data_IF_693837001299
#
_entry.id   IF_693837001299
#
_cell.length_a   1.000
_cell.length_b   1.000
_cell.length_c   1.000
_cell.angle_alpha   90.00
_cell.angle_beta   90.00
_cell.angle_gamma   90.00
#
_symmetry.space_group_name_H-M   'P 1'
#
loop_
_entity.id
_entity.type
_entity.pdbx_description
1 polymer ?
#
# COMPACT_ATOMS: atom_id res chain seq x y z
N UNK A 1 -28.76 58.99 95.98
CA UNK A 1 -29.26 58.25 94.57
C UNK A 1 -28.13 58.29 93.33
N UNK A 2 -27.25 57.85 93.29
CA UNK A 2 -26.67 57.67 92.10
C UNK A 2 -26.53 58.52 90.91
N UNK A 3 -25.04 59.13 90.82
CA UNK A 3 -24.22 58.65 89.52
C UNK A 3 -24.32 58.95 88.57
N UNK A 4 -23.74 60.11 87.96
CA UNK A 4 -23.12 60.85 86.77
C UNK A 4 -21.61 60.42 86.46
N UNK A 5 -21.05 60.09 85.10
CA UNK A 5 -20.05 60.70 84.03
C UNK A 5 -18.58 60.42 84.63
N UNK A 6 -17.79 59.51 84.28
CA UNK A 6 -16.50 58.94 83.87
C UNK A 6 -16.20 58.39 83.29
N UNK A 7 -16.43 58.26 81.73
CA UNK A 7 -16.26 57.24 80.96
C UNK A 7 -15.28 58.01 79.36
N UNK A 8 -14.37 59.11 79.66
CA UNK A 8 -13.54 59.60 78.43
C UNK A 8 -12.03 59.91 78.90
N UNK A 9 -11.22 59.06 79.28
CA UNK A 9 -9.83 59.22 78.37
C UNK A 9 -8.67 58.13 78.46
N UNK A 10 -9.06 56.92 78.33
CA UNK A 10 -8.27 56.30 78.24
C UNK A 10 -8.70 55.22 76.95
N UNK A 11 -8.31 56.22 76.19
CA UNK A 11 -8.41 55.40 74.33
C UNK A 11 -7.95 56.52 73.31
N UNK A 12 -7.11 57.62 73.97
CA UNK A 12 -6.45 58.44 73.15
C UNK A 12 -4.86 58.88 73.22
N UNK A 13 -4.22 57.38 73.22
CA UNK A 13 -3.02 57.13 73.23
C UNK A 13 -2.23 55.77 72.17
N UNK A 14 -2.67 56.07 71.19
CA UNK A 14 -2.51 54.91 70.06
C UNK A 14 -2.29 55.16 69.11
N UNK A 15 -2.52 56.70 68.29
CA UNK A 15 -2.99 56.69 67.29
C UNK A 15 -1.80 57.83 66.23
N UNK A 16 -0.31 57.48 66.85
CA UNK A 16 0.29 58.14 66.24
C UNK A 16 1.59 57.22 65.94
N UNK A 17 1.46 55.65 65.80
CA UNK A 17 2.41 55.41 65.45
C UNK A 17 2.49 55.92 63.84
N UNK A 18 3.31 56.62 63.22
CA UNK A 18 3.52 57.34 62.05
C UNK A 18 3.63 55.98 61.25
N UNK A 19 2.59 55.55 60.20
CA UNK A 19 2.98 54.83 59.19
C UNK A 19 4.16 55.50 58.57
N UNK A 20 5.36 55.07 58.41
CA UNK A 20 6.63 54.68 57.77
C UNK A 20 6.65 54.85 56.64
N UNK A 21 6.11 55.50 55.70
CA UNK A 21 6.70 55.56 54.25
C UNK A 21 8.15 55.29 53.85
N UNK A 22 8.23 54.39 53.69
CA UNK A 22 9.54 53.94 52.63
C UNK A 22 9.65 55.66 52.21
N UNK A 23 10.54 56.05 52.79
CA UNK A 23 10.99 57.81 52.12
C UNK A 23 11.99 57.07 50.86
N UNK A 24 11.33 57.37 49.61
CA UNK A 24 11.80 57.12 47.96
C UNK A 24 13.39 58.12 48.78
N UNK A 25 14.53 57.31 48.05
CA UNK A 25 15.51 57.77 48.92
C UNK A 25 16.31 58.43 47.56
N UNK A 26 15.21 58.59 46.41
CA UNK A 26 15.85 58.99 44.99
C UNK A 26 16.62 58.17 44.64
N UNK A 27 16.79 56.68 44.28
CA UNK A 27 17.88 56.06 43.69
C UNK A 27 16.64 55.42 42.45
N UNK A 28 15.80 55.99 42.14
CA UNK A 28 14.67 55.49 41.12
C UNK A 28 15.69 56.06 39.86
N UNK A 29 15.65 55.33 38.68
CA UNK A 29 15.58 55.33 37.56
C UNK A 29 14.75 56.72 36.96
N UNK A 30 14.87 57.66 36.24
CA UNK A 30 14.14 58.75 35.80
C UNK A 30 13.55 57.88 34.98
N UNK A 31 12.15 58.62 34.71
CA UNK A 31 11.41 58.06 33.33
C UNK A 31 12.19 58.18 31.62
N UNK A 32 13.35 58.35 31.90
CA UNK A 32 13.86 58.61 30.94
C UNK A 32 15.41 57.81 30.60
N UNK A 33 15.41 57.01 31.77
CA UNK A 33 16.99 56.82 32.36
C UNK A 33 16.76 55.45 31.53
N UNK A 34 17.81 55.42 30.80
CA UNK A 34 18.31 54.23 29.90
C UNK A 34 19.86 53.52 30.95
N UNK A 35 19.48 52.53 31.11
CA UNK A 35 20.16 51.43 31.64
C UNK A 35 21.45 51.07 31.24
N UNK A 36 22.26 50.94 30.70
CA UNK A 36 23.49 50.18 30.22
C UNK A 36 24.49 50.01 31.07
N UNK A 37 24.24 48.52 31.05
CA UNK A 37 25.49 47.87 31.81
C UNK A 37 26.65 47.47 30.53
N UNK A 38 27.64 47.82 30.92
CA UNK A 38 29.10 47.37 29.68
C UNK A 38 30.07 46.29 31.09
N UNK A 39 29.98 45.41 30.32
CA UNK A 39 30.82 44.13 30.77
C UNK A 39 32.40 44.48 30.65
N UNK A 40 33.22 43.99 31.26
CA UNK A 40 34.73 43.87 31.26
C UNK A 40 35.41 42.60 31.96
N UNK A 41 35.24 41.53 31.22
CA UNK A 41 35.95 40.16 31.38
C UNK A 41 34.96 38.98 32.49
N UNK A 42 33.93 39.39 32.29
CA UNK A 42 32.58 38.35 33.12
C UNK A 42 33.30 37.00 32.80
N UNK A 43 32.68 36.27 33.60
CA UNK A 43 32.77 34.75 32.78
C UNK A 43 32.00 34.63 34.13
N UNK A 44 31.86 32.79 33.71
CA UNK A 44 30.74 31.91 34.32
C UNK A 44 30.56 32.47 35.94
N UNK A 45 31.28 32.43 36.66
CA UNK A 45 31.53 33.23 38.29
C UNK A 45 31.47 34.20 38.31
N UNK A 46 31.27 35.29 37.69
CA UNK A 46 31.30 36.65 37.70
C UNK A 46 30.77 37.35 36.43
N UNK A 47 29.30 37.30 36.51
CA UNK A 47 28.68 37.84 35.05
C UNK A 47 28.54 39.29 35.66
N UNK A 48 28.75 39.70 34.34
CA UNK A 48 28.66 41.40 34.12
C UNK A 48 27.31 41.93 34.67
N UNK A 49 25.97 41.16 34.28
CA UNK A 49 24.94 41.64 35.03
C UNK A 49 24.20 40.04 35.75
N UNK A 50 23.75 40.15 36.75
CA UNK A 50 22.50 39.27 37.88
C UNK A 50 21.44 39.92 37.38
N UNK A 51 20.35 38.94 37.40
CA UNK A 51 19.17 39.77 37.02
C UNK A 51 17.80 38.73 37.71
N UNK A 52 18.39 38.60 39.36
CA UNK A 52 17.25 37.98 40.04
C UNK A 52 15.72 38.29 40.24
N UNK A 53 14.93 37.51 40.94
CA UNK A 53 13.70 37.89 41.50
C UNK A 53 12.41 37.73 40.38
N UNK A 54 11.85 38.64 40.41
CA UNK A 54 10.61 39.46 39.20
C UNK A 54 10.86 40.30 38.67
N UNK A 55 11.55 40.02 37.05
CA UNK A 55 11.73 41.20 36.68
C UNK A 55 11.47 41.46 35.60
N UNK A 56 11.01 42.95 34.88
CA UNK A 56 10.12 43.28 33.78
C UNK A 56 10.79 43.84 32.87
N UNK A 57 11.54 43.76 31.71
CA UNK A 57 11.89 44.31 30.89
C UNK A 57 10.77 45.03 29.46
N UNK A 58 10.72 46.21 29.71
CA UNK A 58 9.71 46.90 28.60
C UNK A 58 8.23 47.50 28.99
N UNK A 59 7.44 48.11 28.15
CA UNK A 59 6.01 49.22 28.94
C UNK A 59 5.55 47.79 29.45
N UNK A 60 4.28 48.50 30.36
CA UNK A 60 3.59 47.93 30.88
C UNK A 60 2.72 46.93 29.97
N UNK A 61 2.74 45.47 30.21
CA UNK A 61 2.23 44.47 29.90
C UNK A 61 0.58 44.53 30.68
N UNK A 62 -0.38 44.39 29.71
CA UNK A 62 -1.67 44.18 30.31
C UNK A 62 -2.28 43.02 31.27
N UNK A 63 -2.08 43.28 32.50
CA UNK A 63 -2.33 41.53 32.87
C UNK A 63 -3.12 40.58 32.41
N UNK A 64 -3.87 40.81 31.43
CA UNK A 64 -4.66 39.71 30.58
C UNK A 64 -3.08 38.75 30.05
N UNK A 65 -2.28 39.56 29.48
CA UNK A 65 -1.08 39.06 28.94
C UNK A 65 0.37 38.48 29.99
N UNK A 66 0.04 38.80 30.77
CA UNK A 66 1.26 38.23 31.97
C UNK A 66 0.86 36.95 31.94
N UNK A 67 1.50 35.83 31.54
CA UNK A 67 1.67 34.22 31.34
C UNK A 67 2.81 34.00 32.33
N UNK A 68 3.76 34.79 32.83
CA UNK A 68 4.51 34.38 34.01
C UNK A 68 3.85 34.43 35.30
N UNK A 69 3.70 33.67 35.82
CA UNK A 69 3.36 34.23 38.00
C UNK A 69 3.78 34.83 38.03
N UNK A 70 3.33 35.64 39.52
CA UNK A 70 4.11 36.46 40.21
C UNK A 70 5.28 35.98 41.15
N UNK A 71 5.96 35.05 40.67
CA UNK A 71 6.94 34.11 41.77
C UNK A 71 8.31 34.70 41.36
N UNK A 72 8.67 34.62 42.25
CA UNK A 72 10.20 35.20 42.22
C UNK A 72 10.72 34.12 41.44
N UNK A 73 12.17 34.88 40.47
CA UNK A 73 12.79 33.97 39.29
C UNK A 73 12.43 34.32 38.04
N UNK A 74 11.29 34.82 37.52
CA UNK A 74 10.65 35.03 35.98
C UNK A 74 11.11 36.47 35.76
N UNK A 75 11.75 36.47 34.59
CA UNK A 75 11.80 37.68 33.71
C UNK A 75 10.74 37.14 32.75
N UNK A 76 9.83 38.97 32.68
CA UNK A 76 8.96 39.15 31.61
C UNK A 76 10.06 40.09 30.70
N UNK A 77 9.32 39.64 29.28
CA UNK A 77 10.04 40.82 28.44
C UNK A 77 8.48 41.14 27.63
N UNK A 78 7.81 42.72 27.56
CA UNK A 78 6.54 42.85 26.99
C UNK A 78 6.96 43.31 25.11
N UNK A 79 7.95 43.45 24.99
CA UNK A 79 8.51 43.78 23.58
C UNK A 79 9.47 43.13 22.96
N UNK A 80 10.33 43.78 21.47
CA UNK A 80 11.13 43.13 21.47
C UNK A 80 12.40 42.73 21.63
N UNK A 81 12.95 41.45 22.22
CA UNK A 81 14.72 41.26 22.76
C UNK A 81 15.56 41.32 21.61
N UNK A 82 16.47 41.82 21.49
CA UNK A 82 17.40 41.75 20.29
C UNK A 82 18.58 41.11 21.83
N UNK A 83 19.09 40.39 20.94
CA UNK A 83 20.63 39.47 21.92
C UNK A 83 21.37 38.99 20.89
N UNK A 84 22.37 39.86 20.73
CA UNK A 84 23.46 40.09 20.05
C UNK A 84 24.20 40.31 19.72
N UNK A 85 25.50 39.80 19.92
CA UNK A 85 27.21 40.18 19.81
C UNK A 85 27.01 41.55 19.24
N UNK A 86 27.80 42.31 19.72
CA UNK A 86 28.26 43.56 19.20
C UNK A 86 29.40 43.72 17.83
N UNK A 87 28.77 44.28 16.68
CA UNK A 87 29.07 44.21 15.51
C UNK A 87 28.45 43.43 14.55
N UNK A 88 27.78 42.36 15.39
CA UNK A 88 27.30 40.68 14.59
C UNK A 88 25.93 41.41 13.97
N UNK A 89 25.49 41.37 12.85
CA UNK A 89 24.43 41.82 12.10
C UNK A 89 22.98 41.37 12.62
N UNK A 90 22.95 39.99 13.35
CA UNK A 90 21.79 39.42 13.93
C UNK A 90 21.89 38.91 15.32
N UNK A 91 20.53 38.63 16.03
CA UNK A 91 20.82 38.27 17.13
C UNK A 91 21.05 36.72 17.02
N UNK A 92 22.06 36.53 17.90
CA UNK A 92 22.63 34.81 18.18
C UNK A 92 22.63 34.66 20.02
N UNK A 93 21.84 33.17 20.30
CA UNK A 93 21.92 32.97 21.26
C UNK A 93 23.18 32.00 20.98
N UNK A 94 24.61 32.44 22.25
CA UNK A 94 26.34 32.12 21.93
C UNK A 94 26.46 30.48 21.71
N UNK A 95 25.53 29.55 22.49
CA UNK A 95 25.26 28.36 22.47
C UNK A 95 24.35 27.65 22.44
N UNK A 96 23.52 27.62 23.38
CA UNK A 96 21.94 27.12 23.38
C UNK A 96 20.73 27.80 24.70
N UNK A 97 19.99 27.74 24.09
CA UNK A 97 18.48 28.36 25.21
C UNK A 97 18.40 27.32 25.78
N UNK A 98 18.31 26.81 27.09
CA UNK A 98 17.61 26.04 28.11
C UNK A 98 16.37 26.17 27.89
N UNK A 99 15.03 25.61 28.12
CA UNK A 99 13.97 26.02 28.37
C UNK A 99 14.31 24.97 29.57
N UNK A 100 14.00 24.70 31.12
CA UNK A 100 13.68 23.85 32.19
C UNK A 100 12.01 23.68 32.39
N UNK A 101 11.94 22.84 31.99
CA UNK A 101 10.08 22.88 31.31
C UNK A 101 9.64 22.96 30.01
N UNK A 102 8.26 23.06 29.69
CA UNK A 102 7.62 23.27 28.77
C UNK A 102 7.83 25.02 27.73
N UNK A 103 8.63 25.18 26.80
CA UNK A 103 8.79 25.72 25.88
C UNK A 103 7.80 26.32 25.01
N UNK A 104 6.63 27.29 25.20
CA UNK A 104 5.39 27.67 24.35
C UNK A 104 5.89 28.45 23.57
N UNK A 105 5.86 27.93 21.64
CA UNK A 105 5.55 29.17 21.05
C UNK A 105 4.20 29.80 20.78
N UNK A 106 3.79 30.43 20.77
CA UNK A 106 2.29 31.43 20.68
C UNK A 106 2.44 31.20 19.03
N UNK A 107 3.33 31.97 17.97
CA UNK A 107 3.23 32.15 17.05
C UNK A 107 4.29 31.30 15.84
N UNK A 108 4.71 31.81 14.53
CA UNK A 108 5.60 31.53 13.60
C UNK A 108 6.90 31.55 14.05
N UNK A 109 7.80 29.89 14.88
CA UNK A 109 9.14 29.62 14.32
C UNK A 109 9.80 29.62 13.38
N UNK A 110 10.64 30.25 12.62
CA UNK A 110 11.14 30.09 11.32
C UNK A 110 12.41 29.90 11.73
N UNK A 111 13.14 29.01 11.19
CA UNK A 111 14.68 28.60 10.78
C UNK A 111 15.29 28.61 9.50
N UNK A 112 16.10 29.86 9.76
CA UNK A 112 16.13 30.38 8.32
C UNK A 112 17.08 29.53 7.77
N UNK A 113 18.13 29.07 8.20
CA UNK A 113 19.57 27.85 8.34
C UNK A 113 19.16 26.90 9.21
N UNK A 114 19.44 25.57 8.67
CA UNK A 114 19.68 25.06 9.67
C UNK A 114 18.46 23.27 10.24
N UNK A 115 19.33 22.81 10.71
CA UNK A 115 18.33 22.03 10.93
C UNK A 115 17.19 21.78 12.62
N UNK A 116 16.26 21.33 12.38
CA UNK A 116 15.14 21.17 13.15
C UNK A 116 15.27 20.05 13.90
N UNK A 117 16.18 19.65 14.93
CA UNK A 117 16.15 18.59 15.52
C UNK A 117 14.78 18.18 16.96
N UNK A 118 13.87 17.41 16.67
CA UNK A 118 12.83 17.27 17.37
C UNK A 118 12.94 15.73 18.01
N UNK A 119 14.26 15.75 19.46
CA UNK A 119 14.28 15.03 20.16
C UNK A 119 15.04 13.75 19.53
N UNK A 120 14.63 12.24 20.06
CA UNK A 120 14.90 11.25 19.57
C UNK A 120 13.47 10.35 19.92
N UNK A 121 13.01 10.04 18.70
CA UNK A 121 11.47 8.87 19.05
C UNK A 121 12.16 7.60 18.81
N UNK A 122 11.52 6.29 19.39
CA UNK A 122 11.91 5.25 19.26
C UNK A 122 12.19 4.83 17.83
N UNK A 123 12.96 3.83 17.13
CA UNK A 123 12.75 3.31 16.25
C UNK A 123 11.26 2.95 15.41
N UNK A 124 11.14 3.27 14.05
CA UNK A 124 9.69 3.40 13.77
C UNK A 124 8.39 3.99 14.37
N UNK A 125 8.66 5.29 14.95
CA UNK A 125 7.94 5.96 15.14
C UNK A 125 7.61 7.09 14.57
N UNK A 126 6.95 7.69 14.08
CA UNK A 126 6.51 8.90 13.79
C UNK A 126 6.03 10.12 13.88
N UNK A 127 6.57 11.56 13.91
CA UNK A 127 6.11 12.49 14.87
C UNK A 127 4.88 12.85 14.17
N UNK A 128 3.51 13.29 14.78
CA UNK A 128 2.07 13.06 14.62
C UNK A 128 1.79 14.20 15.90
N UNK A 129 1.16 14.91 15.05
CA UNK A 129 -0.19 15.83 15.76
C UNK A 129 -1.25 15.10 16.58
N UNK A 130 -1.31 15.78 17.79
CA UNK A 130 -2.14 15.35 18.48
C UNK A 130 -3.65 15.73 18.46
N UNK A 131 -3.39 16.98 17.92
CA UNK A 131 -4.70 18.42 18.29
C UNK A 131 -4.90 18.79 19.39
N UNK A 132 -4.74 18.55 20.22
CA UNK A 132 -4.22 19.40 21.80
C UNK A 132 -3.02 20.56 21.33
N UNK A 133 -2.77 20.62 20.92
CA UNK A 133 -1.01 21.63 20.32
C UNK A 133 -0.08 20.85 20.55
N UNK A 134 0.00 19.61 20.79
CA UNK A 134 1.04 18.84 21.09
C UNK A 134 1.89 17.89 19.99
N UNK A 135 2.78 17.47 19.50
CA UNK A 135 3.45 16.23 18.67
C UNK A 135 3.87 15.19 19.44
N UNK A 136 3.77 13.98 19.17
CA UNK A 136 4.40 13.02 19.75
C UNK A 136 4.80 11.73 18.43
N UNK A 137 5.95 11.10 19.05
CA UNK A 137 6.39 10.12 18.34
C UNK A 137 5.00 8.75 18.80
N UNK A 138 4.61 8.38 17.45
CA UNK A 138 3.59 7.48 18.11
C UNK A 138 3.75 6.42 16.46
N UNK A 139 3.54 4.73 17.04
CA UNK A 139 3.41 4.39 15.79
C UNK A 139 2.53 4.50 14.34
N UNK A 140 3.15 4.23 13.64
CA UNK A 140 1.98 4.71 12.09
C UNK A 140 0.96 3.57 12.14
N UNK A 141 0.77 3.01 13.37
CA UNK A 141 -0.56 2.28 13.20
C UNK A 141 -2.12 2.63 12.52
N UNK A 142 -1.78 3.66 12.77
CA UNK A 142 -2.79 4.86 12.04
C UNK A 142 -2.89 5.36 10.92
N UNK A 143 -1.00 5.94 10.65
CA UNK A 143 -0.80 7.16 9.48
C UNK A 143 -0.40 6.38 7.91
N UNK A 144 -1.49 7.08 7.40
CA UNK A 144 -2.57 6.45 6.01
C UNK A 144 -3.26 5.60 6.88
N UNK A 145 -4.68 6.38 7.54
CA UNK A 145 -5.15 5.16 8.37
C UNK A 145 -5.95 4.13 7.33
N UNK A 146 -6.07 2.96 7.88
CA UNK A 146 -6.25 1.86 7.22
C UNK A 146 -6.46 2.34 5.88
N UNK A 147 -5.71 1.91 4.74
CA UNK A 147 -5.70 2.40 3.57
C UNK A 147 -7.52 2.55 2.80
N UNK A 148 -8.23 3.29 2.51
CA UNK A 148 -9.36 3.37 3.07
C UNK A 148 -10.14 2.36 1.91
N UNK A 149 -10.43 1.31 2.33
CA UNK A 149 -11.41 0.11 0.81
C UNK A 149 -11.51 -1.26 1.29
N UNK A 150 -12.25 -1.44 0.48
CA UNK A 150 -12.96 -2.96 0.48
C UNK A 150 -12.10 -3.79 1.06
N UNK A 151 -12.44 -4.71 1.97
CA UNK A 151 -11.18 -5.77 2.47
C UNK A 151 -10.63 -7.12 0.91
N UNK A 152 -9.46 -6.91 1.38
CA UNK A 152 -8.89 -7.92 0.48
C UNK A 152 -8.87 -7.22 -1.42
N UNK A 153 -8.99 -6.20 -1.62
CA UNK A 153 -8.27 -5.66 -2.70
C UNK A 153 -7.29 -4.83 -2.66
N UNK A 154 -6.22 -5.15 -3.54
CA UNK A 154 -5.02 -4.29 -3.49
C UNK A 154 -5.48 -2.49 -4.00
N UNK A 155 -4.60 -1.71 -3.47
CA UNK A 155 -5.20 -0.45 -3.64
C UNK A 155 -3.89 -0.35 -4.91
N UNK A 156 -3.98 0.79 -5.48
CA UNK A 156 -2.94 1.45 -6.64
C UNK A 156 -3.44 2.70 -7.12
N UNK A 157 -2.33 3.67 -7.00
CA UNK A 157 -2.36 4.81 -7.28
C UNK A 157 -3.17 5.20 -8.94
N UNK A 158 -4.05 6.01 -8.31
CA UNK A 158 -5.09 7.00 -9.75
C UNK A 158 -3.63 7.53 -10.86
N UNK A 159 -4.06 7.31 -12.48
CA UNK A 159 -3.49 7.90 -13.15
C UNK A 159 -3.03 9.47 -13.20
N UNK A 160 -3.75 10.12 -12.56
CA UNK A 160 -3.86 11.57 -12.43
C UNK A 160 -3.28 11.75 -10.51
N UNK A 161 -2.83 10.59 -10.30
CA UNK A 161 -1.31 11.16 -8.83
C UNK A 161 -2.00 11.80 -7.64
N UNK A 162 -3.66 11.45 -8.25
CA UNK A 162 -4.61 12.12 -6.88
C UNK A 162 -5.55 10.96 -5.57
N UNK A 163 -4.66 10.46 -5.03
CA UNK A 163 -5.15 8.98 -4.71
C UNK A 163 -4.91 7.60 -4.63
N UNK A 164 -5.33 6.78 -4.29
CA UNK A 164 -5.94 5.19 -4.29
C UNK A 164 -7.25 4.77 -4.90
N UNK A 165 -6.84 3.98 -5.77
CA UNK A 165 -8.24 3.13 -6.27
C UNK A 165 -7.98 2.01 -6.01
N UNK A 166 -9.07 0.90 -6.02
CA UNK A 166 -9.01 -0.19 -5.56
C UNK A 166 -9.26 -0.77 -7.07
N UNK A 167 -8.47 -1.96 -6.85
CA UNK A 167 -8.48 -3.43 -8.10
C UNK A 167 -9.67 -3.95 -7.90
N UNK A 168 -9.92 -4.48 -9.02
CA UNK A 168 -11.44 -5.67 -9.26
C UNK A 168 -10.51 -6.93 -8.82
N UNK A 169 -9.21 -7.08 -8.22
CA UNK A 169 -8.76 -7.97 -8.07
C UNK A 169 -8.83 -8.41 -6.53
N UNK A 170 -9.64 -9.75 -5.92
CA UNK A 170 -10.09 -10.23 -5.16
C UNK A 170 -9.40 -11.31 -4.52
N UNK A 171 -8.98 -11.03 -3.22
CA UNK A 171 -7.82 -12.04 -1.94
C UNK A 171 -9.10 -12.92 -1.86
N UNK A 172 -9.08 -13.98 -1.85
CA UNK A 172 -10.05 -14.84 -1.05
C UNK A 172 -9.65 -15.07 0.35
N UNK A 173 -10.94 -15.44 1.49
CA UNK A 173 -11.27 -15.38 2.65
C UNK A 173 -9.80 -15.96 3.15
N UNK A 174 -9.89 -17.75 2.45
CA UNK A 174 -9.21 -18.61 2.95
C UNK A 174 -7.77 -18.73 1.95
N UNK A 175 -6.79 -18.12 1.30
CA UNK A 175 -5.80 -17.79 0.66
C UNK A 175 -6.00 -19.46 -0.54
N UNK A 176 -7.13 -19.06 -1.22
CA UNK A 176 -7.66 -20.36 -1.90
C UNK A 176 -7.60 -19.71 -3.38
N UNK A 177 -7.52 -18.17 -3.67
CA UNK A 177 -7.02 -17.87 -4.87
C UNK A 177 -7.22 -16.64 -4.87
N UNK A 178 -7.20 -16.05 -6.39
CA UNK A 178 -7.39 -14.35 -6.64
C UNK A 178 -8.97 -14.56 -7.56
N UNK A 179 -9.73 -13.74 -7.53
CA UNK A 179 -10.70 -13.63 -8.16
C UNK A 179 -10.99 -12.32 -8.77
N UNK A 180 -11.54 -12.21 -10.36
CA UNK A 180 -11.89 -11.19 -10.66
C UNK A 180 -12.97 -10.44 -10.65
N UNK A 181 -13.66 -9.79 -10.60
CA UNK A 181 -15.37 -9.52 -9.82
C UNK A 181 -15.64 -8.80 -11.38
N UNK A 182 -16.72 -8.51 -11.37
CA UNK A 182 -17.76 -7.49 -12.20
C UNK A 182 -17.34 -7.82 -14.22
N UNK A 183 -17.75 -8.99 -14.50
CA UNK A 183 -16.83 -8.75 -15.89
C UNK A 183 -15.55 -8.74 -16.04
N UNK A 184 -14.22 -8.31 -15.04
CA UNK A 184 -13.51 -7.92 -15.35
C UNK A 184 -12.62 -8.88 -16.58
N UNK A 185 -11.76 -8.53 -17.39
CA UNK A 185 -10.76 -9.59 -17.94
C UNK A 185 -9.22 -9.06 -17.40
N UNK A 186 -8.57 -10.04 -17.60
CA UNK A 186 -7.01 -10.41 -17.57
C UNK A 186 -6.75 -10.23 -18.82
N UNK A 187 -5.44 -9.63 -19.16
CA UNK A 187 -5.07 -9.76 -20.32
C UNK A 187 -3.27 -9.85 -19.96
N UNK A 188 -2.74 -10.91 -20.41
CA UNK A 188 -1.37 -11.28 -20.38
C UNK A 188 -0.78 -11.23 -21.19
N UNK A 189 0.12 -9.82 -21.91
CA UNK A 189 1.38 -9.99 -22.72
C UNK A 189 2.03 -11.37 -23.02
N UNK A 190 2.63 -11.65 -21.99
CA UNK A 190 3.83 -12.95 -21.53
C UNK A 190 3.16 -14.30 -21.74
N UNK A 191 3.99 -14.71 -21.06
CA UNK A 191 4.06 -16.42 -21.37
C UNK A 191 2.69 -16.82 -19.79
N UNK A 192 2.09 -17.53 -20.01
CA UNK A 192 0.89 -17.68 -18.89
C UNK A 192 1.22 -19.38 -18.62
N UNK A 193 1.65 -19.83 -17.18
CA UNK A 193 2.08 -20.72 -16.61
C UNK A 193 1.15 -21.27 -16.02
N UNK A 194 0.79 -22.71 -15.68
CA UNK A 194 0.14 -23.02 -14.21
C UNK A 194 0.54 -24.26 -14.01
N UNK A 195 1.05 -24.52 -13.25
CA UNK A 195 2.02 -25.99 -12.33
C UNK A 195 0.55 -26.80 -12.21
N UNK A 196 -0.82 -26.31 -11.80
CA UNK A 196 -1.58 -27.53 -11.77
C UNK A 196 -2.50 -27.58 -12.69
N UNK A 197 -3.73 -27.77 -12.58
CA UNK A 197 -5.07 -28.06 -13.83
C UNK A 197 -5.72 -26.39 -13.81
N UNK A 198 -5.39 -26.31 -15.20
CA UNK A 198 -6.44 -25.04 -15.32
C UNK A 198 -7.68 -25.19 -15.76
N UNK A 199 -8.93 -24.90 -15.65
CA UNK A 199 -10.13 -25.33 -15.68
C UNK A 199 -10.65 -23.74 -16.32
N UNK A 200 -10.85 -24.22 -17.83
CA UNK A 200 -11.69 -22.94 -18.59
C UNK A 200 -13.07 -23.38 -18.60
N UNK A 201 -14.19 -22.59 -18.25
CA UNK A 201 -15.50 -23.04 -18.28
C UNK A 201 -16.38 -22.68 -18.95
N UNK A 202 -15.49 -22.48 -20.48
CA UNK A 202 -16.33 -22.43 -21.52
C UNK A 202 -15.59 -21.99 -22.58
N UNK A 203 -15.10 -21.59 -23.71
CA UNK A 203 -14.20 -21.53 -25.00
C UNK A 203 -12.81 -21.89 -24.73
N UNK A 204 -11.80 -22.50 -25.40
CA UNK A 204 -10.60 -22.03 -25.48
C UNK A 204 -10.00 -21.34 -27.16
N UNK A 205 -9.85 -20.32 -27.40
CA UNK A 205 -9.62 -19.74 -28.57
C UNK A 205 -7.68 -20.21 -28.68
N UNK A 206 -7.09 -20.60 -29.82
CA UNK A 206 -5.32 -20.82 -29.99
C UNK A 206 -5.61 -20.01 -31.65
N UNK A 207 -5.08 -19.00 -31.20
CA UNK A 207 -4.43 -18.64 -33.21
C UNK A 207 -3.50 -18.90 -33.79
N UNK A 208 -2.51 -19.02 -32.42
CA UNK A 208 -1.28 -19.95 -32.81
C UNK A 208 -0.92 -21.23 -33.04
N UNK A 209 0.22 -22.04 -33.68
CA UNK A 209 0.16 -23.18 -33.28
C UNK A 209 0.24 -23.55 -31.40
N UNK A 210 -0.19 -24.95 -31.15
CA UNK A 210 -0.30 -25.76 -30.06
C UNK A 210 0.00 -26.68 -30.18
N UNK A 211 0.95 -27.29 -28.61
CA UNK A 211 1.57 -28.38 -28.96
C UNK A 211 0.83 -29.20 -27.49
N UNK A 212 0.41 -30.41 -27.29
CA UNK A 212 -0.54 -30.88 -26.25
C UNK A 212 0.60 -31.94 -25.92
N UNK A 213 1.62 -32.11 -24.57
CA UNK A 213 2.21 -33.25 -24.48
C UNK A 213 1.49 -34.28 -23.63
N UNK A 214 0.70 -35.02 -23.81
CA UNK A 214 -0.10 -35.42 -23.16
C UNK A 214 -1.49 -36.05 -24.11
N UNK A 215 -2.53 -37.03 -23.43
CA UNK A 215 -3.40 -37.21 -23.79
C UNK A 215 -4.85 -36.24 -24.13
N UNK A 216 -5.20 -36.06 -25.06
CA UNK A 216 -6.38 -35.24 -25.35
C UNK A 216 -7.71 -36.19 -25.39
N UNK A 217 -8.66 -36.03 -24.25
CA UNK A 217 -10.16 -36.54 -24.66
C UNK A 217 -11.47 -35.36 -24.82
N UNK A 218 -11.69 -35.98 -26.21
CA UNK A 218 -13.08 -34.93 -26.22
C UNK A 218 -14.25 -35.57 -26.31
N UNK A 219 -15.00 -35.22 -25.46
CA UNK A 219 -16.58 -36.10 -24.93
C UNK A 219 -17.16 -35.50 -26.27
N UNK A 220 -16.97 -34.35 -27.17
CA UNK A 220 -17.48 -34.09 -28.23
C UNK A 220 -16.83 -34.33 -29.42
N UNK A 221 -17.39 -33.57 -30.69
CA UNK A 221 -16.89 -33.37 -32.00
C UNK A 221 -15.44 -32.87 -32.11
N UNK A 222 -14.64 -33.44 -32.49
CA UNK A 222 -13.96 -33.03 -33.33
C UNK A 222 -13.81 -32.71 -34.61
N UNK A 223 -13.73 -31.47 -35.09
CA UNK A 223 -13.79 -30.81 -36.41
C UNK A 223 -11.83 -30.24 -36.77
N UNK A 224 -11.78 -31.26 -37.76
CA UNK A 224 -10.27 -31.11 -38.19
C UNK A 224 -9.92 -29.99 -39.50
N UNK A 225 -10.18 -29.28 -39.96
CA UNK A 225 -9.93 -28.64 -41.43
C UNK A 225 -9.09 -29.26 -42.73
N UNK A 226 -7.86 -29.31 -41.73
CA UNK A 226 -7.03 -29.64 -42.94
C UNK A 226 -6.29 -31.08 -43.00
N UNK A 227 -6.26 -31.57 -41.40
CA UNK A 227 -5.88 -33.23 -41.74
C UNK A 227 -5.96 -33.67 -40.61
N UNK A 228 -5.28 -34.98 -40.32
CA UNK A 228 -5.02 -35.62 -39.02
C UNK A 228 -3.84 -36.40 -39.63
N UNK A 229 -2.63 -36.42 -39.05
CA UNK A 229 -1.63 -37.50 -38.87
C UNK A 229 -1.59 -38.09 -37.92
N UNK A 230 -1.21 -39.60 -37.78
CA UNK A 230 -1.33 -40.22 -36.67
C UNK A 230 0.24 -40.83 -36.90
N UNK A 231 1.13 -40.46 -35.89
CA UNK A 231 2.34 -41.40 -36.26
C UNK A 231 2.55 -42.04 -34.81
N UNK A 232 3.58 -42.92 -35.06
CA UNK A 232 4.32 -43.50 -33.88
C UNK A 232 3.13 -44.46 -32.96
N UNK A 233 1.50 -44.59 -33.72
CA UNK A 233 0.63 -44.93 -32.84
C UNK A 233 -0.38 -45.89 -33.73
N UNK A 234 -1.57 -46.58 -33.76
CA UNK A 234 -2.38 -46.88 -34.29
C UNK A 234 -3.82 -45.94 -34.09
N UNK A 235 -4.14 -45.58 -35.16
CA UNK A 235 -5.93 -45.11 -35.13
C UNK A 235 -6.96 -45.78 -34.90
N UNK A 236 -7.56 -45.96 -34.22
CA UNK A 236 -9.23 -47.05 -34.18
C UNK A 236 -10.06 -46.55 -34.19
N UNK A 237 -11.10 -46.56 -34.74
CA UNK A 237 -12.34 -46.04 -35.23
C UNK A 237 -13.25 -47.26 -34.63
N UNK A 238 -14.11 -47.42 -33.76
CA UNK A 238 -14.30 -47.97 -33.18
C UNK A 238 -16.20 -48.38 -33.95
N UNK A 239 -17.13 -47.21 -34.34
CA UNK A 239 -17.90 -47.08 -35.48
C UNK A 239 -17.52 -47.05 -37.03
N UNK A 240 -18.48 -45.87 -37.57
CA UNK A 240 -18.38 -46.20 -38.83
C UNK A 240 -17.11 -45.40 -39.46
N UNK A 241 -16.47 -45.04 -40.37
CA UNK A 241 -15.30 -44.36 -41.28
C UNK A 241 -16.42 -44.37 -42.13
N UNK A 242 -16.48 -42.94 -42.75
CA UNK A 242 -17.32 -42.52 -43.61
C UNK A 242 -16.09 -41.73 -44.74
N UNK A 243 -15.27 -42.22 -45.93
CA UNK A 243 -14.73 -41.57 -46.57
C UNK A 243 -15.36 -41.23 -48.00
N UNK A 244 -15.35 -39.71 -48.14
CA UNK A 244 -16.12 -39.12 -49.27
C UNK A 244 -15.53 -38.68 -50.96
N UNK A 245 -13.65 -38.73 -50.56
CA UNK A 245 -12.77 -39.22 -51.34
C UNK A 245 -11.96 -40.73 -52.01
N UNK A 246 -10.58 -40.41 -51.89
CA UNK A 246 -10.09 -42.04 -52.16
C UNK A 246 -9.52 -42.15 -50.96
N UNK A 247 -9.97 -43.19 -50.31
CA UNK A 247 -9.11 -44.07 -49.42
C UNK A 247 -7.93 -44.76 -49.79
N UNK A 248 -6.82 -44.61 -49.21
CA UNK A 248 -5.31 -45.79 -49.52
C UNK A 248 -4.94 -45.92 -48.23
N UNK A 249 -4.88 -47.37 -48.26
CA UNK A 249 -4.46 -48.13 -47.03
C UNK A 249 -2.79 -48.14 -47.89
N UNK A 250 -1.97 -47.93 -46.64
CA UNK A 250 -0.32 -47.96 -46.92
C UNK A 250 0.33 -46.80 -47.25
N UNK A 251 1.54 -46.34 -47.12
CA UNK A 251 1.94 -45.31 -47.35
C UNK A 251 2.45 -45.46 -48.69
N UNK A 252 2.57 -46.06 -49.38
CA UNK A 252 2.86 -46.44 -50.83
C UNK A 252 1.74 -47.59 -51.95
N UNK A 253 2.12 -46.92 -52.65
CA UNK A 253 1.38 -47.54 -54.02
C UNK A 253 1.45 -48.60 -54.61
N UNK A 254 2.53 -49.36 -53.84
CA UNK A 254 3.31 -50.80 -53.90
C UNK A 254 2.75 -51.45 -52.58
N UNK A 255 2.01 -50.90 -51.73
CA UNK A 255 2.25 -51.99 -50.23
C UNK A 255 1.29 -53.10 -50.56
N UNK A 256 1.64 -53.90 -49.91
CA UNK A 256 0.81 -55.03 -49.45
C UNK A 256 -0.46 -54.98 -48.16
N UNK A 257 -1.70 -55.30 -48.72
CA UNK A 257 -3.01 -54.68 -47.89
C UNK A 257 -3.31 -56.51 -47.50
N UNK A 258 -3.47 -56.00 -46.05
CA UNK A 258 -4.79 -56.95 -45.51
C UNK A 258 -5.52 -56.46 -44.30
N UNK A 259 -7.07 -57.42 -44.35
CA UNK A 259 -7.97 -56.69 -43.96
C UNK A 259 -8.08 -58.00 -43.17
N UNK A 260 -8.60 -57.50 -42.07
CA UNK A 260 -8.90 -59.25 -41.03
C UNK A 260 -7.94 -60.36 -41.14
N UNK A 261 -6.56 -60.09 -41.29
CA UNK A 261 -5.71 -61.01 -41.69
C UNK A 261 -4.34 -60.31 -41.56
N UNK A 262 -2.78 -61.49 -41.46
CA UNK A 262 -1.66 -61.01 -41.64
C UNK A 262 -1.74 -60.87 -43.21
N UNK A 263 -0.74 -59.67 -43.66
CA UNK A 263 -0.17 -60.11 -44.71
C UNK A 263 0.61 -61.00 -44.82
N UNK A 264 0.93 -61.42 -46.57
CA UNK A 264 1.36 -62.10 -47.22
C UNK A 264 1.90 -61.89 -48.75
N UNK A 265 3.30 -61.99 -48.67
CA UNK A 265 4.49 -61.92 -49.63
C UNK A 265 3.90 -61.96 -50.92
N UNK A 266 3.48 -61.12 -51.73
CA UNK A 266 3.04 -61.22 -53.40
C UNK A 266 1.61 -61.04 -53.31
N UNK A 267 0.91 -61.12 -52.50
CA UNK A 267 -0.69 -60.86 -52.38
C UNK A 267 -0.82 -59.34 -52.05
N UNK A 268 -1.26 -58.51 -53.22
CA UNK A 268 -1.57 -57.21 -53.07
C UNK A 268 -2.64 -57.04 -52.54
N UNK A 269 -3.45 -57.78 -52.11
CA UNK A 269 -5.08 -57.15 -51.02
C UNK A 269 -5.56 -58.88 -50.29
N UNK A 270 -4.97 -59.41 -49.33
CA UNK A 270 -6.16 -60.15 -48.83
C UNK A 270 -6.95 -59.85 -47.79
N UNK A 271 -8.06 -60.37 -48.31
CA UNK A 271 -9.37 -60.21 -47.02
C UNK A 271 -9.71 -61.65 -46.57
N UNK A 272 -9.99 -61.79 -45.24
CA UNK A 272 -10.67 -62.99 -44.33
C UNK A 272 -11.95 -63.00 -44.07
N UNK A 273 -12.69 -63.42 -44.31
CA UNK A 273 -14.21 -63.63 -44.10
C UNK A 273 -14.27 -64.41 -42.51
N UNK A 274 -15.82 -64.28 -42.63
CA UNK A 274 -16.39 -65.42 -41.45
C UNK A 274 -15.85 -67.03 -41.99
N UNK A 275 -15.77 -67.87 -41.19
CA UNK A 275 -15.74 -69.27 -40.98
C UNK A 275 -17.15 -70.44 -41.86
N UNK A 276 -18.28 -69.60 -42.08
CA UNK A 276 -19.39 -70.46 -42.26
C UNK A 276 -19.25 -70.56 -44.00
N UNK A 277 -19.21 -71.70 -44.59
CA UNK A 277 -19.61 -72.22 -45.70
C UNK A 277 -20.98 -71.95 -46.18
N UNK A 278 -21.14 -71.50 -47.44
CA UNK A 278 -21.74 -70.61 -47.74
C UNK A 278 -22.25 -69.33 -47.66
N UNK A 279 -21.72 -68.47 -46.90
CA UNK A 279 -21.50 -67.08 -46.86
C UNK A 279 -20.50 -66.61 -48.11
N UNK A 280 -20.92 -65.53 -48.44
CA UNK A 280 -20.32 -64.30 -49.59
C UNK A 280 -19.56 -63.98 -48.38
N UNK A 281 -18.16 -63.30 -48.95
CA UNK A 281 -17.07 -63.37 -48.03
C UNK A 281 -17.03 -61.24 -48.37
N UNK A 282 -16.94 -61.70 -50.30
CA UNK A 282 -17.00 -60.42 -50.77
C UNK A 282 -17.84 -60.05 -51.79
N UNK A 283 -18.27 -58.77 -51.88
CA UNK A 283 -19.16 -58.45 -53.39
C UNK A 283 -18.47 -57.29 -53.88
N UNK A 284 -18.52 -57.07 -54.84
CA UNK A 284 -18.65 -56.26 -55.71
C UNK A 284 -19.65 -55.86 -56.57
N UNK A 285 -19.96 -54.22 -56.43
CA UNK A 285 -21.29 -54.02 -57.18
C UNK A 285 -20.66 -52.79 -58.67
N UNK A 286 -21.45 -53.01 -59.47
CA UNK A 286 -21.16 -52.23 -60.53
C UNK A 286 -22.34 -50.90 -60.00
N UNK A 287 -22.57 -49.55 -59.77
CA UNK A 287 -23.54 -48.81 -58.98
C UNK A 287 -23.54 -48.65 -57.60
N UNK A 288 -25.31 -49.05 -57.27
CA UNK A 288 -25.91 -49.17 -56.16
C UNK A 288 -25.38 -50.63 -55.61
N UNK A 289 -25.77 -50.63 -54.51
CA UNK A 289 -25.98 -51.81 -53.72
C UNK A 289 -27.09 -52.73 -53.55
N UNK A 290 -27.52 -53.15 -54.84
CA UNK A 290 -28.33 -53.94 -54.91
C UNK A 290 -27.85 -55.45 -55.90
N UNK A 291 -28.76 -56.62 -55.69
CA UNK A 291 -28.75 -57.14 -56.33
C UNK A 291 -28.45 -57.56 -57.62
N UNK A 292 -29.02 -56.31 -58.79
CA UNK A 292 -28.94 -56.65 -59.95
C UNK A 292 -27.14 -56.11 -60.76
N UNK A 293 -26.99 -55.05 -59.69
CA UNK A 293 -25.70 -54.47 -60.10
C UNK A 293 -24.39 -55.23 -59.11
N UNK A 294 -24.47 -56.45 -58.96
CA UNK A 294 -23.68 -57.30 -58.48
C UNK A 294 -22.76 -57.72 -59.65
N UNK A 295 -21.40 -57.75 -59.48
CA UNK A 295 -21.06 -57.88 -60.66
C UNK A 295 -19.83 -59.44 -60.64
N UNK A 296 -19.09 -59.13 -58.82
CA UNK A 296 -18.60 -60.16 -59.03
C UNK A 296 -18.41 -60.85 -57.50
N UNK A 297 -18.73 -61.74 -56.74
CA UNK A 297 -18.19 -62.47 -55.25
C UNK A 297 -17.68 -63.91 -55.12
N UNK A 298 -17.46 -63.47 -53.79
CA UNK A 298 -16.39 -65.10 -53.45
C UNK A 298 -16.97 -65.20 -52.06
N UNK A 299 -17.15 -66.80 -52.38
CA UNK A 299 -17.82 -67.30 -51.07
C UNK A 299 -16.83 -68.43 -50.63
N UNK A 300 -17.09 -68.55 -49.54
CA UNK A 300 -16.48 -69.51 -48.61
C UNK A 300 -17.01 -70.63 -48.58
N UNK A 301 -15.81 -72.04 -49.55
CA UNK A 301 -15.73 -73.41 -49.90
C UNK A 301 -16.81 -73.75 -48.50
#
# INVERSE_FOLDING_TARGET
MKMKKLTSVIAMLVLFSGIAFAVDNGTEFGIEDDLTILGTGGNWNDPDADIDGFTFIGGTIPAAQQLVTGQAGNVAISSAVQIGQAGAPMSYFGSSVTVNGYGIFLSTVQINDGNLKVGTGAAGLVLKSAGNGFAYWQTDTVGAGEPSGTARRVPMYQDDGVGLIETWLYGDVAGGGITLLNNSSMTITGAFGANGAAILGSGLTVTGASTFNGNITSTGTVFVQNGVNVTGGNASVTNNLTVNGNAQLGDAVGDLHAINTPTVAGTALRVLGGNTSGNIIQEWYSGDITAANRVAWIKKK
#
